data_IF_327509756926
#
_entry.id   IF_327509756926
#
_cell.length_a   1.000
_cell.length_b   1.000
_cell.length_c   1.000
_cell.angle_alpha   90.00
_cell.angle_beta   90.00
_cell.angle_gamma   90.00
#
_symmetry.space_group_name_H-M   'P 1'
#
loop_
_entity.id
_entity.type
_entity.pdbx_description
1 polymer ?
#
# COMPACT_ATOMS: atom_id res chain seq x y z
N UNK A 1 -0.83 6.88 18.54
CA UNK A 1 -1.06 7.86 17.13
C UNK A 1 -1.70 7.76 16.00
N UNK A 2 -2.83 8.36 15.74
CA UNK A 2 -3.22 8.26 14.77
C UNK A 2 -2.46 9.52 14.07
N UNK A 3 -1.72 9.84 12.90
CA UNK A 3 -0.80 11.08 12.55
C UNK A 3 -1.72 10.92 10.90
N UNK A 4 -2.45 11.94 10.38
CA UNK A 4 -2.92 11.95 9.00
C UNK A 4 -2.48 13.31 9.02
N UNK A 5 -1.83 13.67 7.53
CA UNK A 5 -1.82 14.42 6.68
C UNK A 5 -2.72 14.74 5.18
N UNK A 6 -3.62 15.44 6.05
CA UNK A 6 -4.92 15.70 4.97
C UNK A 6 -4.24 16.95 4.22
N UNK A 7 -3.71 16.70 2.93
CA UNK A 7 -3.49 17.70 1.59
C UNK A 7 -5.42 17.76 0.70
N UNK A 8 -5.29 18.87 0.58
CA UNK A 8 -6.54 19.47 -0.22
C UNK A 8 -6.57 20.58 -1.04
N UNK A 9 -6.91 20.63 -2.18
CA UNK A 9 -6.66 21.73 -3.28
C UNK A 9 -7.66 22.96 -2.58
N UNK A 10 -6.93 23.90 -2.20
CA UNK A 10 -7.42 24.58 -1.67
C UNK A 10 -8.24 25.53 -2.84
N UNK A 11 -7.79 25.52 -3.50
CA UNK A 11 -8.66 25.95 -5.04
C UNK A 11 -8.83 25.76 -6.56
N UNK A 12 -9.61 25.09 -6.89
CA UNK A 12 -9.82 24.08 -8.19
C UNK A 12 -9.83 25.63 -9.82
N UNK A 13 -9.16 26.18 -10.28
CA UNK A 13 -8.97 26.47 -11.29
C UNK A 13 -9.74 26.38 -12.45
N UNK A 14 -10.87 26.64 -12.58
CA UNK A 14 -11.85 25.73 -13.39
C UNK A 14 -11.80 26.82 -14.77
N UNK A 15 -11.77 28.23 -14.35
CA UNK A 15 -11.25 28.67 -15.35
C UNK A 15 -10.42 28.97 -16.52
N UNK A 16 -8.98 28.03 -16.48
CA UNK A 16 -7.92 28.43 -16.74
C UNK A 16 -8.06 27.04 -17.76
N UNK A 17 -7.42 27.23 -18.95
CA UNK A 17 -7.06 26.17 -19.96
C UNK A 17 -6.31 25.29 -19.88
N UNK A 18 -5.88 23.95 -19.90
CA UNK A 18 -4.85 22.71 -19.83
C UNK A 18 -3.29 23.84 -20.38
N UNK A 19 -3.00 24.36 -21.43
CA UNK A 19 -1.86 25.10 -21.75
C UNK A 19 -1.65 25.98 -20.32
N UNK A 20 -2.18 26.85 -20.23
CA UNK A 20 -1.98 27.92 -18.52
C UNK A 20 -1.70 26.95 -17.58
N UNK A 21 -2.13 26.00 -17.61
CA UNK A 21 -2.53 25.76 -15.94
C UNK A 21 -0.96 24.33 -16.21
N UNK A 22 -0.73 24.07 -17.04
CA UNK A 22 0.83 23.40 -17.49
C UNK A 22 2.28 24.75 -17.33
N UNK A 23 1.74 26.07 -17.93
CA UNK A 23 2.76 26.70 -18.29
C UNK A 23 2.42 27.50 -16.47
N UNK A 24 1.74 27.66 -15.93
CA UNK A 24 1.78 28.06 -14.10
C UNK A 24 2.00 26.90 -13.35
N UNK A 25 2.02 25.47 -13.63
CA UNK A 25 2.30 24.52 -13.03
C UNK A 25 4.32 24.95 -12.92
N UNK A 26 4.90 25.40 -14.65
CA UNK A 26 6.25 24.98 -14.54
C UNK A 26 6.71 26.26 -13.87
N UNK A 27 6.17 27.31 -13.61
CA UNK A 27 6.38 28.15 -12.89
C UNK A 27 6.64 28.37 -11.87
N UNK A 28 5.95 28.01 -11.13
CA UNK A 28 5.48 27.24 -9.62
C UNK A 28 6.63 26.79 -8.61
N UNK A 29 7.02 27.59 -7.69
CA UNK A 29 7.78 26.33 -7.08
C UNK A 29 7.72 24.95 -6.19
N UNK A 30 8.12 24.17 -6.47
CA UNK A 30 8.10 22.63 -6.05
C UNK A 30 6.89 22.33 -4.84
N UNK A 31 7.22 23.47 -3.90
CA UNK A 31 6.35 23.61 -2.59
C UNK A 31 5.10 23.57 -2.61
N UNK A 32 4.64 24.39 -3.79
CA UNK A 32 3.34 25.20 -4.46
C UNK A 32 2.45 23.73 -5.27
N UNK A 33 3.18 22.56 -5.62
CA UNK A 33 2.57 21.96 -6.28
C UNK A 33 2.34 20.62 -5.87
N UNK A 34 0.71 20.13 -5.96
CA UNK A 34 0.42 18.76 -5.71
C UNK A 34 1.50 17.52 -5.55
N UNK A 35 2.67 17.56 -6.04
CA UNK A 35 3.62 16.97 -6.22
C UNK A 35 4.52 16.59 -4.72
N UNK A 36 4.09 18.03 -4.02
CA UNK A 36 5.19 18.30 -2.80
C UNK A 36 4.41 17.27 -1.22
N UNK A 37 3.47 16.92 -1.55
CA UNK A 37 2.29 15.94 -0.66
C UNK A 37 3.29 14.43 -0.64
N UNK A 38 4.17 14.17 -1.29
CA UNK A 38 4.64 13.01 -1.51
C UNK A 38 5.86 13.40 -0.03
N UNK A 39 6.55 14.48 -0.46
CA UNK A 39 8.12 14.94 0.33
C UNK A 39 7.12 15.24 2.23
N UNK A 40 6.24 16.10 2.01
CA UNK A 40 5.42 16.03 2.98
C UNK A 40 5.40 14.66 4.03
N UNK A 41 4.45 13.43 3.03
CA UNK A 41 4.73 12.46 3.29
C UNK A 41 5.92 11.64 4.11
N UNK A 42 6.57 11.49 3.30
CA UNK A 42 7.92 11.55 3.72
C UNK A 42 8.78 11.32 4.54
N UNK A 43 8.76 12.88 4.81
CA UNK A 43 9.27 13.79 5.99
C UNK A 43 8.75 13.52 7.86
N UNK A 44 7.06 13.38 7.48
CA UNK A 44 6.15 12.58 8.28
C UNK A 44 6.56 11.65 8.83
N UNK A 45 6.83 10.83 7.84
CA UNK A 45 7.16 9.15 8.62
C UNK A 45 8.45 9.26 9.15
N UNK A 46 9.34 10.05 8.53
CA UNK A 46 10.78 9.75 8.95
C UNK A 46 10.57 10.84 10.81
N UNK A 47 9.55 11.66 10.79
CA UNK A 47 9.42 12.27 12.34
C UNK A 47 8.69 11.39 13.15
N UNK A 48 7.76 10.56 12.89
CA UNK A 48 7.27 9.17 13.60
C UNK A 48 8.33 8.17 13.65
N UNK A 49 9.42 7.72 12.58
CA UNK A 49 10.53 7.11 13.07
C UNK A 49 11.74 7.43 14.23
N UNK A 50 12.05 9.13 14.55
CA UNK A 50 12.57 9.74 15.12
C UNK A 50 12.01 9.61 16.39
N UNK A 51 10.87 9.70 16.43
CA UNK A 51 9.97 9.02 18.09
C UNK A 51 10.25 8.10 17.98
N UNK A 52 10.30 6.77 17.66
CA UNK A 52 10.30 5.58 17.98
C UNK A 52 11.53 5.22 17.45
N UNK A 53 12.34 5.06 17.91
CA UNK A 53 13.70 4.55 17.87
C UNK A 53 13.81 3.22 18.02
N UNK A 54 12.67 2.30 18.71
CA UNK A 54 13.27 0.83 18.71
C UNK A 54 12.06 0.12 17.20
N UNK A 55 12.33 0.71 16.59
CA UNK A 55 10.87 0.28 15.47
C UNK A 55 12.07 1.06 13.91
N UNK A 56 11.82 0.12 13.02
CA UNK A 56 12.16 0.50 11.67
C UNK A 56 11.17 0.76 11.29
N UNK A 57 10.98 1.88 10.19
CA UNK A 57 10.17 2.34 9.30
C UNK A 57 10.47 2.65 7.92
N UNK A 58 9.76 1.69 6.87
CA UNK A 58 10.14 1.89 5.55
C UNK A 58 8.80 2.55 4.45
N UNK A 59 9.06 3.75 4.23
CA UNK A 59 8.24 4.26 3.01
C UNK A 59 8.27 3.95 1.79
N UNK A 60 7.15 3.49 1.70
CA UNK A 60 6.77 2.66 0.43
C UNK A 60 5.55 3.52 -0.50
N UNK A 61 6.12 3.76 -2.26
CA UNK A 61 5.91 4.50 -2.36
C UNK A 61 5.44 4.33 -4.38
N UNK A 62 4.18 4.24 -4.90
CA UNK A 62 3.93 3.98 -6.24
C UNK A 62 5.12 5.15 -7.47
N UNK A 63 4.53 4.76 -8.70
CA UNK A 63 5.80 5.78 -9.80
C UNK A 63 4.87 7.36 -9.61
N UNK A 64 4.66 7.35 -8.77
CA UNK A 64 3.68 9.10 -8.87
C UNK A 64 5.05 9.87 -7.85
N UNK A 65 5.72 9.21 -6.84
CA UNK A 65 6.63 9.39 -5.87
C UNK A 65 8.00 9.54 -6.76
N UNK A 66 8.14 9.14 -7.85
CA UNK A 66 9.06 9.18 -9.16
C UNK A 66 9.78 10.48 -8.61
N UNK A 67 10.20 11.78 -7.97
CA UNK A 67 10.26 13.14 -7.77
C UNK A 67 11.39 13.03 -7.20
N UNK A 68 12.91 14.00 -7.56
CA UNK A 68 14.21 14.20 -7.32
C UNK A 68 13.90 14.86 -5.77
N UNK A 69 13.24 15.63 -5.81
CA UNK A 69 13.28 15.95 -4.46
C UNK A 69 13.08 14.94 -3.00
N UNK A 70 12.50 13.77 -3.41
CA UNK A 70 12.33 12.76 -2.16
C UNK A 70 13.54 12.33 -2.27
N UNK A 71 14.60 12.14 -3.00
CA UNK A 71 15.98 11.49 -2.81
C UNK A 71 16.52 12.28 -2.31
N UNK A 72 17.16 13.73 -2.14
CA UNK A 72 17.17 14.55 -1.29
C UNK A 72 17.59 14.00 0.27
N UNK A 73 16.42 13.57 0.87
CA UNK A 73 16.37 13.21 2.03
C UNK A 73 17.24 12.03 2.59
N UNK A 74 17.72 11.45 1.73
CA UNK A 74 18.75 10.42 1.80
C UNK A 74 19.51 10.89 2.89
N UNK A 75 20.62 11.80 2.46
CA UNK A 75 21.30 12.58 3.35
C UNK A 75 20.99 13.11 5.28
N UNK A 76 19.88 13.27 4.87
CA UNK A 76 19.03 13.50 6.20
C UNK A 76 18.11 12.30 7.09
N UNK A 77 18.14 11.47 6.64
CA UNK A 77 17.38 10.44 7.04
C UNK A 77 17.79 9.53 8.19
N UNK A 78 16.79 9.29 9.56
CA UNK A 78 17.31 8.65 10.45
C UNK A 78 17.81 7.53 10.00
N UNK A 79 18.55 6.72 11.00
CA UNK A 79 19.21 5.13 11.04
C UNK A 79 17.87 4.07 11.00
N UNK A 80 16.63 4.41 11.52
CA UNK A 80 15.49 3.68 11.54
C UNK A 80 14.22 4.18 10.18
N UNK A 81 15.01 4.83 9.79
CA UNK A 81 13.77 5.34 8.72
C UNK A 81 14.44 5.23 7.17
N UNK A 82 13.62 4.46 6.48
CA UNK A 82 14.20 4.01 4.63
C UNK A 82 13.15 4.69 3.55
N UNK A 83 13.83 4.34 2.23
CA UNK A 83 12.26 4.79 1.40
C UNK A 83 12.30 3.29 0.38
N UNK A 84 11.48 3.08 -0.52
CA UNK A 84 11.42 2.58 -1.59
C UNK A 84 10.24 3.07 -2.28
N UNK A 85 10.77 3.44 -3.67
CA UNK A 85 9.97 4.05 -4.32
C UNK A 85 9.87 3.57 -5.66
N UNK A 86 8.69 3.50 -6.31
CA UNK A 86 8.52 3.11 -7.84
C UNK A 86 9.17 4.05 -8.43
N UNK A 87 10.12 3.54 -9.57
CA UNK A 87 10.31 3.95 -10.70
C UNK A 87 9.69 4.23 -11.98
N UNK A 88 9.47 5.69 -12.61
CA UNK A 88 8.40 5.33 -13.55
C UNK A 88 9.12 6.64 -15.12
N UNK A 89 10.48 6.96 -14.60
CA UNK A 89 11.15 7.99 -15.57
C UNK A 89 12.64 7.10 -15.68
N UNK A 90 13.53 6.86 -16.65
CA UNK A 90 14.97 6.61 -16.72
C UNK A 90 15.57 7.63 -16.84
N UNK A 91 15.92 7.92 -15.76
CA UNK A 91 16.73 9.09 -14.97
C UNK A 91 18.35 9.13 -15.54
N UNK A 92 18.83 10.27 -16.00
CA UNK A 92 20.32 10.48 -16.14
C UNK A 92 20.99 10.00 -14.83
N UNK A 93 22.50 9.50 -15.22
CA UNK A 93 23.20 9.34 -14.04
C UNK A 93 24.17 10.38 -14.16
N UNK A 94 25.06 10.53 -13.47
CA UNK A 94 26.14 11.74 -13.47
C UNK A 94 27.40 10.84 -14.50
N UNK A 95 27.66 11.64 -15.10
CA UNK A 95 28.82 11.37 -16.42
C UNK A 95 30.08 11.29 -15.61
N UNK A 96 30.41 10.18 -16.35
CA UNK A 96 31.99 9.82 -16.41
C UNK A 96 32.08 8.51 -17.32
N UNK A 97 33.73 8.59 -17.73
CA UNK A 97 34.19 8.38 -18.80
C UNK A 97 33.95 6.48 -18.96
N UNK A 98 33.19 5.72 -19.79
CA UNK A 98 33.24 4.41 -19.88
C UNK A 98 31.94 4.31 -19.21
N UNK A 99 30.98 4.90 -18.10
CA UNK A 99 30.25 4.28 -16.78
C UNK A 99 28.47 4.65 -17.77
N UNK A 100 27.78 3.65 -17.47
CA UNK A 100 26.23 3.79 -17.69
C UNK A 100 25.64 5.62 -17.55
N UNK A 101 25.28 6.15 -18.66
CA UNK A 101 24.44 7.41 -18.70
C UNK A 101 23.14 7.42 -18.16
N UNK A 102 22.29 6.52 -17.84
CA UNK A 102 20.92 6.37 -17.41
C UNK A 102 21.04 4.91 -17.01
N UNK A 103 19.73 5.25 -15.60
CA UNK A 103 19.21 3.69 -14.59
C UNK A 103 19.02 2.59 -15.62
N UNK A 104 18.36 2.91 -16.83
CA UNK A 104 18.15 1.68 -17.69
C UNK A 104 19.26 1.01 -18.24
N UNK A 105 20.46 1.82 -18.65
CA UNK A 105 21.65 1.35 -19.09
C UNK A 105 22.50 0.48 -17.58
N UNK A 106 22.54 1.07 -16.97
CA UNK A 106 23.15 0.65 -15.47
C UNK A 106 22.94 -0.85 -14.50
N UNK A 107 20.73 -0.85 -15.29
CA UNK A 107 20.50 -2.41 -14.91
C UNK A 107 20.85 -3.24 -15.88
N UNK A 108 20.94 -2.39 -17.14
CA UNK A 108 21.42 -3.23 -18.53
C UNK A 108 22.92 -4.23 -18.10
N UNK A 109 23.37 -3.33 -17.78
CA UNK A 109 24.68 -3.97 -17.50
C UNK A 109 24.84 -4.53 -16.39
N UNK A 110 24.29 -4.45 -15.43
CA UNK A 110 23.97 -5.38 -14.17
C UNK A 110 23.76 -7.09 -14.20
N UNK A 111 24.51 -7.94 -13.69
CA UNK A 111 24.26 -9.11 -13.62
C UNK A 111 22.80 -9.35 -12.77
N UNK A 112 22.10 -10.55 -13.22
CA UNK A 112 21.59 -10.98 -12.70
C UNK A 112 21.47 -11.98 -11.31
N UNK A 113 21.51 -11.27 -10.00
CA UNK A 113 21.90 -11.49 -9.05
C UNK A 113 21.03 -12.14 -8.19
N UNK A 114 18.88 -12.88 -8.76
CA UNK A 114 18.59 -14.13 -8.54
C UNK A 114 17.27 -13.95 -9.31
N UNK A 115 16.60 -15.11 -9.37
CA UNK A 115 15.37 -14.85 -9.82
C UNK A 115 14.25 -16.12 -8.85
N UNK A 116 13.16 -15.86 -9.14
CA UNK A 116 11.56 -15.81 -8.29
C UNK A 116 10.67 -16.02 -9.44
N UNK A 117 9.45 -17.01 -8.75
CA UNK A 117 8.56 -17.03 -9.77
C UNK A 117 7.16 -16.12 -8.82
N UNK A 118 6.53 -15.47 -9.84
CA UNK A 118 5.47 -14.77 -9.67
C UNK A 118 3.73 -14.91 -9.92
N UNK A 119 3.12 -15.45 -9.00
CA UNK A 119 1.31 -16.03 -9.18
C UNK A 119 0.88 -14.74 -9.98
N UNK A 120 0.67 -15.07 -10.97
CA UNK A 120 -0.20 -13.40 -12.26
C UNK A 120 -1.63 -14.00 -11.68
N UNK A 121 -2.26 -13.48 -10.94
CA UNK A 121 -4.08 -13.73 -10.98
C UNK A 121 -4.28 -13.10 -12.55
N UNK A 122 -5.76 -14.19 -12.96
CA UNK A 122 -6.77 -13.51 -13.93
C UNK A 122 -7.03 -12.50 -13.79
N UNK A 123 -7.04 -11.49 -14.83
CA UNK A 123 -8.19 -10.54 -14.77
C UNK A 123 -9.47 -10.62 -15.56
N UNK A 124 -9.86 -10.28 -15.64
CA UNK A 124 -11.25 -9.85 -17.05
C UNK A 124 -11.63 -8.69 -16.49
N UNK A 125 -11.23 -7.90 -17.66
CA UNK A 125 -11.89 -6.67 -18.17
C UNK A 125 -13.46 -6.42 -18.54
N UNK A 126 -14.04 -6.19 -17.48
CA UNK A 126 -15.30 -5.44 -17.66
C UNK A 126 -15.71 -4.51 -18.93
N UNK A 127 -14.74 -4.28 -19.65
CA UNK A 127 -15.37 -3.34 -20.97
C UNK A 127 -14.52 -3.75 -22.08
N UNK A 128 -15.29 -3.95 -22.56
CA UNK A 128 -15.19 -4.17 -24.57
C UNK A 128 -13.95 -3.72 -25.04
N UNK A 129 -13.51 -3.94 -25.46
CA UNK A 129 -12.18 -3.31 -26.29
C UNK A 129 -11.17 -2.35 -25.32
N UNK A 130 -11.29 -2.91 -24.14
CA UNK A 130 -10.43 -2.19 -23.18
C UNK A 130 -8.88 -2.35 -23.58
N UNK A 131 -8.32 -1.12 -23.71
CA UNK A 131 -6.30 -1.29 -24.45
C UNK A 131 -5.54 -0.46 -23.58
N UNK A 132 -5.86 -0.17 -22.13
CA UNK A 132 -5.25 0.41 -21.53
C UNK A 132 -4.82 -0.21 -21.08
N UNK A 133 -2.98 -0.66 -20.56
CA UNK A 133 -2.85 -2.19 -19.93
C UNK A 133 -3.20 -2.60 -18.55
N UNK A 134 -2.80 -1.11 -17.85
CA UNK A 134 -3.72 -2.15 -16.39
C UNK A 134 -4.76 -2.11 -16.04
N UNK A 135 -5.79 -2.30 -17.19
CA UNK A 135 -7.33 -2.61 -17.07
C UNK A 135 -7.84 -3.48 -18.21
N UNK A 136 -6.74 -4.37 -19.59
CA UNK A 136 -6.82 -5.21 -20.30
C UNK A 136 -7.16 -6.74 -19.57
N UNK A 137 -7.74 -7.08 -19.78
CA UNK A 137 -7.92 -8.74 -20.08
C UNK A 137 -6.25 -9.73 -19.88
N UNK A 138 -6.27 -9.84 -18.61
CA UNK A 138 -4.94 -11.39 -18.60
C UNK A 138 -5.13 -12.19 -18.24
N UNK A 139 -4.66 -13.47 -18.47
CA UNK A 139 -4.90 -15.03 -18.01
C UNK A 139 -3.79 -15.56 -16.88
N UNK A 140 -4.34 -16.23 -16.04
CA UNK A 140 -3.61 -16.55 -14.85
C UNK A 140 -2.18 -17.42 -15.50
N UNK A 141 -1.32 -16.83 -14.91
CA UNK A 141 0.18 -17.51 -15.02
C UNK A 141 1.35 -17.66 -13.97
N UNK A 142 2.26 -18.29 -14.58
CA UNK A 142 3.83 -18.02 -13.46
C UNK A 142 4.41 -17.44 -14.31
N UNK A 143 4.95 -16.12 -13.84
CA UNK A 143 6.16 -15.09 -14.61
C UNK A 143 7.28 -15.64 -13.90
N UNK A 144 8.57 -15.90 -14.67
CA UNK A 144 9.81 -15.78 -13.79
C UNK A 144 10.48 -14.42 -13.60
N UNK A 145 10.10 -13.88 -12.73
CA UNK A 145 11.10 -12.92 -12.53
C UNK A 145 12.26 -12.89 -12.12
N UNK A 146 13.42 -11.88 -12.92
CA UNK A 146 14.78 -12.00 -12.60
C UNK A 146 14.87 -10.50 -11.95
N UNK A 147 16.05 -10.71 -10.83
CA UNK A 147 16.51 -9.39 -9.76
C UNK A 147 17.83 -8.87 -10.50
N UNK A 148 18.12 -7.83 -10.15
CA UNK A 148 19.22 -7.40 -10.65
C UNK A 148 19.02 -6.03 -9.58
N UNK A 149 20.24 -5.47 -9.43
CA UNK A 149 20.93 -4.20 -8.46
C UNK A 149 21.93 -3.37 -8.58
N UNK A 150 22.15 -2.59 -8.56
CA UNK A 150 23.39 -1.45 -8.33
C UNK A 150 23.19 -0.30 -7.86
N UNK A 151 24.45 0.46 -6.99
CA UNK A 151 24.09 1.65 -6.54
C UNK A 151 24.22 2.21 -7.80
N UNK A 152 23.64 3.62 -8.03
CA UNK A 152 23.54 4.20 -9.18
C UNK A 152 23.90 5.97 -8.57
N UNK A 153 24.46 6.73 -9.20
CA UNK A 153 24.19 8.00 -8.77
C UNK A 153 23.64 9.28 -9.60
N UNK A 154 22.45 9.59 -9.15
CA UNK A 154 21.43 9.97 -10.18
C UNK A 154 21.50 11.65 -10.33
N UNK A 155 21.87 11.93 -11.74
CA UNK A 155 21.50 12.93 -11.56
C UNK A 155 20.13 14.01 -11.50
N UNK A 156 20.85 15.63 -10.54
CA UNK A 156 19.86 16.57 -10.19
C UNK A 156 19.24 17.21 -11.48
N UNK A 157 17.90 16.87 -11.69
CA UNK A 157 17.41 18.00 -12.95
C UNK A 157 17.45 19.16 -12.87
N UNK A 158 17.13 19.95 -13.55
CA UNK A 158 16.99 21.51 -13.62
C UNK A 158 15.96 22.03 -13.55
N UNK A 159 15.73 22.81 -12.35
CA UNK A 159 14.11 23.46 -11.39
C UNK A 159 14.56 25.03 -11.95
N UNK A 160 13.52 25.52 -11.43
CA UNK A 160 13.69 27.60 -10.88
C UNK A 160 14.68 27.66 -9.89
N UNK A 161 15.99 28.38 -10.99
CA UNK A 161 17.07 28.31 -9.47
C UNK A 161 17.93 27.85 -9.78
N UNK A 162 17.68 26.88 -10.79
CA UNK A 162 19.27 25.90 -10.93
C UNK A 162 19.36 24.51 -10.94
N UNK A 163 20.36 23.46 -11.21
CA UNK A 163 20.10 22.78 -10.94
C UNK A 163 20.15 21.77 -9.25
N UNK A 164 19.13 21.10 -8.84
CA UNK A 164 19.85 19.87 -7.58
C UNK A 164 20.65 19.58 -7.69
N UNK A 165 20.91 19.31 -6.78
CA UNK A 165 22.18 17.90 -6.12
C UNK A 165 22.13 16.81 -6.85
N UNK A 166 23.03 16.48 -7.27
CA UNK A 166 23.27 14.61 -7.59
C UNK A 166 23.25 13.78 -6.15
N UNK A 167 22.49 12.32 -6.38
CA UNK A 167 22.31 11.59 -5.08
C UNK A 167 22.43 10.48 -5.45
N UNK A 168 23.30 9.57 -4.89
CA UNK A 168 23.41 8.51 -4.32
C UNK A 168 22.49 7.28 -4.00
N UNK A 169 22.16 6.26 -4.72
CA UNK A 169 20.91 5.53 -4.05
C UNK A 169 21.00 4.27 -5.01
N UNK A 170 20.24 3.23 -4.08
CA UNK A 170 20.20 2.06 -4.60
C UNK A 170 18.90 1.92 -5.37
N UNK A 171 19.29 1.15 -6.47
CA UNK A 171 18.29 0.51 -7.56
C UNK A 171 18.36 -0.93 -7.53
N UNK A 172 16.97 -1.14 -7.13
CA UNK A 172 16.35 -2.68 -7.66
C UNK A 172 15.42 -2.32 -8.58
N UNK A 173 15.97 -3.98 -9.86
CA UNK A 173 14.94 -3.88 -10.59
C UNK A 173 14.43 -5.75 -10.53
N UNK A 174 13.22 -5.58 -10.75
CA UNK A 174 12.31 -7.21 -10.83
C UNK A 174 11.59 -6.96 -12.36
N UNK A 175 12.23 -7.83 -13.40
CA UNK A 175 11.87 -8.14 -14.92
C UNK A 175 11.48 -9.44 -15.30
N UNK A 176 11.05 -9.22 -15.79
CA UNK A 176 10.21 -10.71 -16.49
C UNK A 176 10.88 -10.79 -17.94
N UNK A 177 12.11 -11.36 -18.18
CA UNK A 177 13.20 -11.52 -19.48
C UNK A 177 12.33 -12.20 -20.64
N UNK A 178 11.55 -12.86 -20.42
CA UNK A 178 10.88 -13.70 -21.63
C UNK A 178 9.39 -14.10 -21.09
N UNK A 179 8.47 -12.92 -21.24
CA UNK A 179 6.70 -12.58 -20.62
C UNK A 179 6.16 -13.54 -22.35
N UNK A 180 5.15 -14.14 -22.07
CA UNK A 180 4.38 -14.93 -22.73
C UNK A 180 4.17 -13.79 -24.03
N UNK A 181 3.42 -14.40 -25.39
CA UNK A 181 3.62 -14.13 -26.53
C UNK A 181 1.65 -13.14 -26.19
N UNK A 182 2.01 -11.67 -26.64
CA UNK A 182 1.16 -10.89 -26.37
C UNK A 182 0.81 -10.50 -24.73
N UNK A 183 1.76 -10.36 -24.27
CA UNK A 183 1.70 -10.11 -22.42
C UNK A 183 2.97 -9.32 -22.52
N UNK A 184 2.51 -8.09 -22.01
CA UNK A 184 3.73 -6.94 -21.52
C UNK A 184 4.51 -7.57 -20.35
N UNK A 185 5.79 -7.40 -20.82
CA UNK A 185 6.77 -7.94 -19.70
C UNK A 185 6.89 -7.15 -18.28
N UNK A 186 6.68 -8.02 -16.97
CA UNK A 186 6.46 -7.63 -16.15
C UNK A 186 7.73 -6.86 -15.78
N UNK A 187 7.89 -5.40 -15.34
CA UNK A 187 9.15 -4.60 -14.73
C UNK A 187 8.74 -3.63 -13.85
N UNK A 188 9.51 -3.76 -12.76
CA UNK A 188 9.90 -3.28 -11.50
C UNK A 188 11.27 -2.15 -11.57
N UNK A 189 11.14 -1.13 -11.58
CA UNK A 189 12.66 -0.17 -11.22
C UNK A 189 12.28 0.58 -9.50
N UNK A 190 13.02 -0.08 -8.93
CA UNK A 190 12.66 0.41 -7.64
C UNK A 190 13.84 1.52 -7.03
N UNK A 191 13.63 2.33 -6.18
CA UNK A 191 14.55 3.53 -6.23
C UNK A 191 14.44 3.49 -4.66
N UNK A 192 15.13 3.02 -3.40
CA UNK A 192 15.59 2.57 -2.18
C UNK A 192 17.05 2.94 -1.69
N UNK A 193 16.77 3.52 -0.66
CA UNK A 193 17.53 4.18 0.61
C UNK A 193 18.60 2.43 1.24
N UNK A 194 17.64 1.87 1.32
CA UNK A 194 17.82 0.31 1.77
C UNK A 194 19.02 -0.16 1.06
N UNK A 195 20.25 -1.12 1.75
CA UNK A 195 21.06 -1.91 1.24
C UNK A 195 20.71 -2.85 0.37
N UNK A 196 21.88 -2.99 -0.50
CA UNK A 196 21.69 -4.34 -1.51
C UNK A 196 22.58 -4.73 -1.77
N UNK A 197 23.54 -4.95 -0.71
CA UNK A 197 24.78 -5.90 -0.96
C UNK A 197 24.77 -7.42 -0.66
N UNK A 198 23.44 -7.78 -0.11
CA UNK A 198 23.02 -9.40 -0.89
C UNK A 198 21.90 -9.37 -1.48
N UNK A 199 21.62 -10.67 -1.25
CA UNK A 199 20.34 -11.51 -2.39
C UNK A 199 19.42 -11.03 -1.43
N UNK A 200 19.99 -11.53 -0.13
CA UNK A 200 18.82 -11.24 1.47
C UNK A 200 17.67 -10.41 1.03
N UNK A 201 18.99 -8.80 0.76
CA UNK A 201 18.43 -7.76 0.79
C UNK A 201 17.63 -6.95 -0.39
N UNK A 202 18.37 -7.31 -1.57
CA UNK A 202 17.54 -7.42 -3.04
C UNK A 202 16.35 -8.00 -2.50
N UNK A 203 16.18 -9.15 -2.72
CA UNK A 203 14.95 -9.89 -2.31
C UNK A 203 13.52 -8.92 -1.26
N UNK A 204 14.34 -8.64 0.22
CA UNK A 204 13.78 -7.58 0.74
C UNK A 204 12.89 -6.82 0.41
N UNK A 205 14.05 -5.85 -0.65
CA UNK A 205 13.29 -4.39 -1.11
C UNK A 205 12.04 -4.41 -2.08
N UNK A 206 11.76 -6.06 -2.46
CA UNK A 206 11.12 -6.90 -3.73
C UNK A 206 9.71 -6.68 -2.59
N UNK A 207 10.27 -7.70 -2.05
CA UNK A 207 9.17 -8.29 -0.90
C UNK A 207 8.05 -7.22 -0.08
N UNK A 208 9.07 -5.86 0.24
CA UNK A 208 8.12 -4.91 0.95
C UNK A 208 7.26 -4.05 -0.01
N UNK A 209 8.32 -4.18 -1.20
CA UNK A 209 7.45 -2.91 -2.48
C UNK A 209 5.78 -3.72 -2.54
N UNK A 210 6.09 -5.66 -2.63
CA UNK A 210 4.90 -6.03 -2.93
C UNK A 210 3.83 -6.27 -2.03
N UNK A 211 4.21 -5.35 -0.55
CA UNK A 211 3.24 -5.20 0.41
C UNK A 211 2.36 -3.52 0.19
N UNK A 212 2.75 -2.82 -0.87
CA UNK A 212 2.00 -1.93 -1.34
C UNK A 212 0.40 -1.69 -1.97
N UNK A 213 0.20 -2.74 -2.13
CA UNK A 213 -0.84 -2.89 -2.57
C UNK A 213 -2.57 -3.06 -1.60
N UNK A 214 -1.67 -3.18 0.00
CA UNK A 214 -2.40 -3.38 1.20
C UNK A 214 -2.79 -1.78 1.28
N UNK A 215 -2.71 -0.48 1.08
CA UNK A 215 -3.39 0.54 1.08
C UNK A 215 -4.44 0.69 -0.36
N UNK A 216 -4.69 -0.25 -1.26
CA UNK A 216 -5.64 0.14 -1.93
C UNK A 216 -6.64 -0.90 -1.62
N UNK A 217 -6.22 -1.80 -0.89
CA UNK A 217 -7.63 -2.92 -0.44
C UNK A 217 -7.91 -1.86 0.96
N UNK A 218 -7.26 -1.01 1.82
CA UNK A 218 -7.45 -0.23 2.63
C UNK A 218 -8.59 0.82 1.93
N UNK A 219 -8.37 1.53 1.16
CA UNK A 219 -9.16 2.59 -0.20
C UNK A 219 -10.34 1.98 -0.84
N UNK A 220 -10.52 0.64 -0.77
CA UNK A 220 -11.31 0.24 -1.17
C UNK A 220 -12.40 -0.39 0.00
N UNK A 221 -11.99 -0.38 1.31
CA UNK A 221 -12.50 -0.94 2.00
C UNK A 221 -13.27 0.21 2.61
N UNK A 222 -12.38 1.36 2.55
CA UNK A 222 -13.10 2.60 3.39
C UNK A 222 -14.15 3.19 1.96
N UNK A 223 -14.00 2.87 0.64
CA UNK A 223 -15.37 3.09 -0.37
C UNK A 223 -16.33 1.87 -0.48
N UNK A 224 -16.16 1.19 -0.91
CA UNK A 224 -16.67 -0.11 -1.17
C UNK A 224 -17.91 -1.06 0.26
N UNK A 225 -16.98 -1.00 1.26
CA UNK A 225 -17.44 -1.35 1.94
C UNK A 225 -18.03 -0.73 3.06
N UNK A 226 -17.11 0.92 3.98
CA UNK A 226 -17.77 1.66 4.71
C UNK A 226 -18.75 2.68 3.78
N UNK A 227 -18.57 2.98 2.16
CA UNK A 227 -19.68 3.78 2.05
C UNK A 227 -19.10 4.93 1.81
N UNK A 228 -18.04 5.74 2.64
CA UNK A 228 -17.65 6.94 2.52
C UNK A 228 -18.02 7.68 1.24
N UNK A 229 -17.84 7.46 -0.46
CA UNK A 229 -18.98 8.14 -1.11
C UNK A 229 -20.24 8.43 -1.13
N UNK A 230 -20.83 7.30 -0.40
CA UNK A 230 -22.59 7.88 0.02
C UNK A 230 -22.88 8.44 1.05
N UNK A 231 -21.91 9.29 2.26
CA UNK A 231 -22.53 10.41 2.86
C UNK A 231 -22.27 11.19 2.28
N UNK A 232 -23.60 12.02 2.67
CA UNK A 232 -23.94 12.99 2.12
C UNK A 232 -24.49 14.22 3.25
N UNK A 233 -23.69 14.89 4.12
CA UNK A 233 -22.82 15.78 4.85
C UNK A 233 -23.19 16.78 4.41
N UNK A 234 -23.56 18.22 4.81
CA UNK A 234 -23.79 19.38 4.39
C UNK A 234 -22.94 19.83 4.28
N UNK A 235 -21.69 19.72 5.11
CA UNK A 235 -20.77 21.16 5.84
C UNK A 235 -19.46 19.67 5.68
N UNK A 236 -18.26 20.31 5.23
CA UNK A 236 -16.91 19.81 4.79
C UNK A 236 -16.23 19.77 6.58
N UNK A 237 -16.21 20.00 7.61
CA UNK A 237 -15.96 19.66 8.53
C UNK A 237 -16.29 18.57 9.41
N UNK A 238 -18.31 18.20 9.15
CA UNK A 238 -18.39 17.05 9.74
C UNK A 238 -18.59 16.05 8.54
N UNK A 239 -18.12 16.27 7.43
CA UNK A 239 -17.79 14.92 6.47
C UNK A 239 -16.27 14.60 7.09
N UNK A 240 -15.26 15.45 7.19
CA UNK A 240 -13.67 15.40 7.72
C UNK A 240 -13.98 14.46 9.30
N UNK A 241 -14.93 15.11 10.02
CA UNK A 241 -15.45 13.96 11.38
C UNK A 241 -15.45 12.61 11.01
N UNK A 242 -16.35 12.49 10.17
CA UNK A 242 -16.83 11.24 9.75
C UNK A 242 -15.69 10.29 9.25
N UNK A 243 -15.15 10.94 8.19
CA UNK A 243 -14.14 10.29 7.48
C UNK A 243 -13.29 9.87 8.36
N UNK A 244 -12.33 10.84 9.54
CA UNK A 244 -11.58 10.05 10.06
C UNK A 244 -12.05 8.90 11.17
N UNK A 245 -13.16 8.95 11.63
CA UNK A 245 -13.26 7.99 12.39
C UNK A 245 -13.38 6.63 11.44
N UNK A 246 -13.75 6.59 10.06
CA UNK A 246 -14.13 5.73 9.22
C UNK A 246 -13.04 5.14 8.67
N UNK A 247 -11.51 6.28 8.90
CA UNK A 247 -10.40 5.62 8.11
C UNK A 247 -10.00 4.68 9.79
N UNK A 248 -10.03 5.08 10.79
CA UNK A 248 -9.70 3.87 12.06
C UNK A 248 -10.50 3.05 11.73
N UNK A 249 -11.98 2.73 11.65
CA UNK A 249 -12.84 1.32 11.15
C UNK A 249 -12.17 0.45 9.89
N UNK A 250 -11.65 1.12 8.85
CA UNK A 250 -11.33 0.47 7.61
C UNK A 250 -10.12 0.03 7.95
N UNK A 251 -9.06 0.63 8.75
CA UNK A 251 -7.83 0.34 9.03
C UNK A 251 -7.94 -1.33 9.97
N UNK A 252 -8.93 -1.39 11.37
CA UNK A 252 -9.42 -2.08 12.01
C UNK A 252 -10.05 -3.15 11.29
N UNK A 253 -10.53 -3.10 10.63
CA UNK A 253 -11.45 -3.77 8.97
C UNK A 253 -10.15 -5.21 8.81
N UNK A 254 -8.60 -4.15 7.99
CA UNK A 254 -8.03 -4.93 7.40
C UNK A 254 -7.02 -5.48 8.19
N UNK A 255 -6.81 -4.92 9.62
CA UNK A 255 -5.55 -5.65 10.59
C UNK A 255 -6.71 -6.89 11.23
N UNK A 256 -7.68 -6.90 11.42
CA UNK A 256 -8.25 -8.40 11.74
C UNK A 256 -8.50 -9.18 10.82
N UNK A 257 -8.45 -8.85 9.76
CA UNK A 257 -8.60 -9.41 8.32
C UNK A 257 -7.00 -9.87 8.16
N UNK A 258 -5.93 -9.18 8.44
CA UNK A 258 -4.54 -9.45 8.13
C UNK A 258 -3.83 -10.39 9.04
N UNK A 259 -4.22 -10.59 10.15
CA UNK A 259 -4.09 -11.24 11.56
C UNK A 259 -4.55 -12.33 11.33
N UNK A 260 -5.67 -13.15 11.18
CA UNK A 260 -6.31 -14.35 10.49
C UNK A 260 -5.61 -14.82 9.72
N UNK A 261 -4.76 -13.93 8.78
CA UNK A 261 -3.91 -15.04 8.21
C UNK A 261 -2.26 -14.92 8.04
N UNK A 262 -1.75 -14.30 9.41
CA UNK A 262 -0.17 -13.99 9.55
C UNK A 262 -0.56 -14.60 10.86
N UNK A 263 -1.11 -15.16 11.86
CA UNK A 263 -1.42 -15.14 13.22
C UNK A 263 -2.78 -16.06 13.25
N UNK A 264 -2.90 -16.57 12.09
CA UNK A 264 -4.10 -17.34 12.56
C UNK A 264 -4.61 -18.07 13.59
N UNK A 265 -3.22 -18.97 14.36
CA UNK A 265 -3.33 -20.04 15.46
C UNK A 265 -3.46 -19.20 16.48
N UNK A 266 -3.64 -18.02 16.82
CA UNK A 266 -3.34 -17.09 18.22
C UNK A 266 -4.84 -17.57 18.39
N UNK A 267 -4.87 -16.85 20.01
CA UNK A 267 -5.98 -16.62 20.59
C UNK A 267 -7.20 -15.47 19.79
N UNK A 268 -8.23 -15.38 19.92
CA UNK A 268 -9.28 -14.86 19.04
C UNK A 268 -9.02 -13.70 20.21
N UNK A 269 -8.80 -13.80 21.28
CA UNK A 269 -8.98 -12.93 22.86
C UNK A 269 -7.66 -11.98 22.79
N UNK A 270 -6.60 -12.00 21.80
CA UNK A 270 -5.65 -11.15 21.00
C UNK A 270 -6.20 -9.96 21.06
N UNK A 271 -7.33 -9.99 20.37
CA UNK A 271 -7.77 -9.12 19.37
C UNK A 271 -9.26 -8.76 19.62
N UNK A 272 -10.09 -9.48 20.35
CA UNK A 272 -11.17 -9.41 20.60
C UNK A 272 -11.32 -9.54 22.47
N UNK A 273 -12.45 -8.85 22.73
CA UNK A 273 -12.95 -8.71 23.81
C UNK A 273 -13.73 -10.11 24.12
N UNK A 274 -13.86 -10.82 25.35
CA UNK A 274 -14.58 -11.26 25.62
C UNK A 274 -16.60 -11.07 25.19
N UNK A 275 -16.72 -9.52 25.67
CA UNK A 275 -18.10 -8.92 25.61
C UNK A 275 -18.26 -8.98 24.06
N UNK A 276 -17.77 -9.31 22.80
CA UNK A 276 -17.29 -9.14 21.30
C UNK A 276 -17.72 -10.66 20.39
N UNK A 277 -16.66 -11.88 21.49
CA UNK A 277 -16.34 -12.78 20.56
C UNK A 277 -17.14 -13.58 21.14
N UNK A 278 -17.65 -13.37 22.30
CA UNK A 278 -18.50 -14.62 23.14
C UNK A 278 -19.90 -14.74 23.05
N UNK A 279 -21.02 -13.70 23.12
CA UNK A 279 -22.01 -13.70 22.35
C UNK A 279 -22.56 -14.14 20.58
N UNK A 280 -21.09 -13.30 20.05
CA UNK A 280 -20.93 -13.65 18.70
C UNK A 280 -20.67 -15.12 18.12
N UNK A 281 -20.09 -16.34 18.84
CA UNK A 281 -19.78 -17.33 18.46
C UNK A 281 -21.19 -17.93 18.94
N UNK A 282 -21.42 -18.06 20.00
CA UNK A 282 -23.17 -18.27 20.56
C UNK A 282 -24.13 -18.05 19.23
N UNK A 283 -24.29 -16.94 18.65
CA UNK A 283 -25.15 -16.88 17.98
C UNK A 283 -24.87 -16.80 16.46
N UNK A 284 -23.82 -17.17 16.27
CA UNK A 284 -23.45 -17.70 14.74
C UNK A 284 -23.65 -19.34 14.72
N UNK A 285 -22.92 -19.89 15.94
CA UNK A 285 -23.28 -21.61 16.40
C UNK A 285 -24.73 -21.65 16.34
N UNK A 286 -25.20 -20.95 16.69
CA UNK A 286 -26.60 -21.62 17.82
C UNK A 286 -26.41 -22.50 18.70
N UNK A 287 -25.76 -22.10 19.21
CA UNK A 287 -25.18 -22.73 20.64
C UNK A 287 -25.85 -21.82 22.22
N UNK A 288 -25.84 -22.53 23.21
CA UNK A 288 -25.79 -22.25 24.77
C UNK A 288 -24.16 -21.78 25.25
N UNK A 289 -23.83 -22.61 24.76
CA UNK A 289 -22.77 -22.88 25.55
C UNK A 289 -21.17 -22.57 24.84
N UNK A 290 -20.27 -21.53 25.55
CA UNK A 290 -18.98 -20.51 25.22
C UNK A 290 -18.23 -21.92 25.22
N UNK A 291 -17.49 -22.36 24.03
CA UNK A 291 -16.04 -23.40 23.86
C UNK A 291 -14.91 -23.23 25.71
N UNK A 292 -14.94 -24.19 25.97
CA UNK A 292 -13.60 -24.22 27.24
C UNK A 292 -12.65 -23.53 26.75
N UNK A 293 -12.19 -23.73 25.69
CA UNK A 293 -10.61 -22.59 24.93
C UNK A 293 -11.20 -21.73 24.19
N UNK A 294 -10.90 -20.40 23.58
CA UNK A 294 -11.17 -19.72 22.75
C UNK A 294 -10.70 -19.98 21.62
N UNK A 295 -11.60 -19.74 20.65
CA UNK A 295 -11.34 -20.24 18.83
C UNK A 295 -10.57 -19.61 19.04
N UNK A 296 -9.45 -20.06 17.89
CA UNK A 296 -7.99 -19.44 17.47
C UNK A 296 -8.66 -18.05 16.56
N UNK A 297 -8.10 -17.21 16.21
CA UNK A 297 -8.14 -16.10 15.30
C UNK A 297 -8.65 -16.38 14.08
N UNK A 298 -8.22 -17.70 13.24
CA UNK A 298 -8.81 -17.81 12.02
C UNK A 298 -9.78 -18.34 12.02
N UNK A 299 -10.16 -19.25 13.36
CA UNK A 299 -11.65 -19.94 13.64
C UNK A 299 -12.96 -18.72 13.76
N UNK A 300 -12.58 -17.72 14.69
CA UNK A 300 -12.94 -16.50 14.95
C UNK A 300 -13.70 -15.75 14.11
N UNK A 301 -12.51 -15.41 12.87
CA UNK A 301 -13.31 -14.57 11.55
C UNK A 301 -13.15 -15.23 10.69
N UNK A 302 -13.16 -16.14 10.31
CA UNK A 302 -14.07 -17.62 9.64
C UNK A 302 -15.94 -17.45 10.49
N UNK A 303 -16.18 -17.55 11.03
CA UNK A 303 -17.36 -17.17 12.32
C UNK A 303 -17.69 -16.00 11.98
N UNK A 304 -17.22 -14.73 12.05
CA UNK A 304 -17.48 -13.40 11.97
C UNK A 304 -17.89 -13.25 10.17
N UNK A 305 -16.95 -13.99 9.43
CA UNK A 305 -17.39 -13.82 8.33
C UNK A 305 -18.34 -14.29 7.42
N UNK A 306 -18.74 -15.74 8.00
CA UNK A 306 -19.88 -16.19 7.46
C UNK A 306 -21.28 -15.25 8.11
N UNK A 307 -21.35 -14.65 9.43
CA UNK A 307 -22.42 -13.57 9.75
C UNK A 307 -22.13 -12.52 8.83
N UNK A 308 -21.14 -12.08 8.07
CA UNK A 308 -20.84 -11.29 7.03
C UNK A 308 -21.76 -12.03 5.71
N UNK A 309 -22.26 -13.13 5.47
CA UNK A 309 -22.65 -13.91 4.27
C UNK A 309 -21.34 -14.40 3.34
N UNK A 310 -20.32 -14.72 3.58
CA UNK A 310 -19.56 -15.16 3.61
C UNK A 310 -19.40 -17.38 3.61
N UNK A 311 -19.72 -18.21 2.28
CA UNK A 311 -20.27 -18.93 2.40
C UNK A 311 -19.38 -20.28 2.40
N UNK A 312 -18.28 -19.86 2.91
CA UNK A 312 -17.58 -21.04 3.18
C UNK A 312 -16.91 -21.86 2.13
N UNK A 313 -17.80 -22.24 0.69
CA UNK A 313 -17.62 -22.75 -0.14
C UNK A 313 -16.40 -23.32 -0.51
N UNK A 314 -15.79 -24.44 -0.75
CA UNK A 314 -14.56 -25.27 -1.83
C UNK A 314 -14.19 -24.45 -2.15
N UNK A 315 -12.79 -23.78 -2.48
CA UNK A 315 -11.85 -23.15 -3.63
C UNK A 315 -12.42 -21.65 -3.25
N UNK A 316 -13.47 -20.95 -2.79
CA UNK A 316 -13.65 -19.87 -2.52
C UNK A 316 -12.62 -18.49 -2.15
N UNK A 317 -11.35 -19.35 -1.67
CA UNK A 317 -10.37 -18.07 -1.16
C UNK A 317 -10.54 -17.61 -0.09
N UNK A 318 -10.26 -17.10 0.97
CA UNK A 318 -10.09 -16.66 2.37
C UNK A 318 -11.21 -15.49 2.26
N UNK A 319 -11.62 -15.27 3.90
CA UNK A 319 -12.77 -13.88 3.48
C UNK A 319 -12.10 -12.66 3.09
N UNK A 320 -13.22 -11.79 2.00
CA UNK A 320 -12.64 -10.61 1.87
C UNK A 320 -13.14 -9.22 3.29
N UNK A 321 -12.42 -8.33 3.10
CA UNK A 321 -13.01 -7.19 3.94
C UNK A 321 -14.63 -6.12 3.74
N UNK A 322 -14.90 -7.13 2.74
CA UNK A 322 -16.49 -6.62 2.40
C UNK A 322 -17.37 -7.82 3.87
N UNK A 323 -17.39 -8.59 3.55
CA UNK A 323 -17.96 -9.61 4.30
C UNK A 323 -17.49 -9.94 5.73
N UNK A 324 -16.17 -9.43 6.08
CA UNK A 324 -15.77 -9.31 7.98
C UNK A 324 -16.49 -8.09 8.20
N UNK A 325 -16.21 -6.86 7.20
CA UNK A 325 -17.07 -5.40 7.97
C UNK A 325 -18.73 -5.65 8.25
N UNK A 326 -19.34 -6.45 7.24
CA UNK A 326 -21.00 -6.98 7.80
C UNK A 326 -20.90 -7.91 8.74
N UNK A 327 -20.29 -8.86 8.80
CA UNK A 327 -19.82 -9.48 10.70
C UNK A 327 -19.54 -8.74 11.59
N UNK A 328 -18.72 -7.94 11.60
CA UNK A 328 -18.83 -6.73 12.65
C UNK A 328 -19.55 -5.98 12.99
N UNK A 329 -20.33 -5.77 12.07
CA UNK A 329 -21.48 -4.75 12.25
C UNK A 329 -22.72 -5.94 12.83
N UNK A 330 -22.66 -7.20 13.19
CA UNK A 330 -23.49 -7.91 13.65
C UNK A 330 -23.18 -7.99 15.09
N UNK A 331 -21.88 -8.52 14.62
CA UNK A 331 -20.55 -8.51 16.09
C UNK A 331 -21.06 -7.62 17.43
N UNK A 332 -21.00 -5.63 16.86
CA UNK A 332 -21.48 -4.86 17.84
C UNK A 332 -22.96 -4.77 18.39
N UNK A 333 -24.04 -5.18 17.27
CA UNK A 333 -25.34 -5.38 17.99
C UNK A 333 -25.48 -7.06 18.81
N UNK A 334 -24.83 -8.07 18.62
CA UNK A 334 -24.48 -8.85 20.09
C UNK A 334 -23.71 -8.55 21.02
N UNK A 335 -22.96 -7.90 21.32
CA UNK A 335 -21.96 -7.44 21.77
C UNK A 335 -22.70 -6.32 22.81
N UNK A 336 -23.77 -5.42 22.40
CA UNK A 336 -24.81 -4.64 23.16
C UNK A 336 -25.75 -5.16 24.03
N UNK A 337 -26.49 -6.38 23.52
CA UNK A 337 -27.52 -7.25 24.39
C UNK A 337 -26.75 -8.32 24.95
N UNK A 338 -25.60 -8.66 24.51
CA UNK A 338 -24.61 -9.31 25.73
C UNK A 338 -24.17 -8.32 27.15
N UNK A 339 -24.09 -7.44 26.72
CA UNK A 339 -23.87 -6.19 27.82
C UNK A 339 -24.88 -5.75 28.52
N UNK A 340 -25.72 -5.38 27.73
CA UNK A 340 -27.10 -4.87 28.44
C UNK A 340 -28.29 -6.35 28.70
N UNK A 341 -27.74 -7.69 28.69
CA UNK A 341 -28.47 -8.81 29.60
C UNK A 341 -27.84 -9.97 29.92
N UNK A 342 -26.44 -9.68 29.89
CA UNK A 342 -25.33 -10.61 30.38
C UNK A 342 -25.11 -10.25 31.81
N UNK A 343 -25.60 -11.46 32.52
CA UNK A 343 -25.08 -11.29 33.97
C UNK A 343 -23.46 -11.45 33.33
N UNK A 344 -22.59 -10.64 34.60
CA UNK A 344 -21.56 -10.20 34.27
C UNK A 344 -20.90 -11.39 34.68
#
# INVERSE_FOLDING_TARGET
MVDHVLWTRQSILTNVDRPDKERLRKQSCYEEKESCRWLEMLQSSEQIARANPGTHYINVADSESDIHEMFLEIDHQVDNHDFILRGCQNRALVDSDGHPRSIDEALANCEICCQSEASISERVSMIAGETRPRRKSRSARVAQISLRATPVNVRGPYRVGGNLPDVQLNVVEAIELDPPEGEDAIRWVLLTSLPIDEISQVQRVIELYGLRWQIELFFKTLKSGLGIEKLKYQSLDRYLTAFSMLLVVAWRVEQIKMAARIDGDASCEDYFEASEWKPTYLVAKKTRTVPQSPPTMAEFMLVLAQLGGYLNKTGQGPPGSTVIWRGLRRLQAYREAYIAFGTG
#
